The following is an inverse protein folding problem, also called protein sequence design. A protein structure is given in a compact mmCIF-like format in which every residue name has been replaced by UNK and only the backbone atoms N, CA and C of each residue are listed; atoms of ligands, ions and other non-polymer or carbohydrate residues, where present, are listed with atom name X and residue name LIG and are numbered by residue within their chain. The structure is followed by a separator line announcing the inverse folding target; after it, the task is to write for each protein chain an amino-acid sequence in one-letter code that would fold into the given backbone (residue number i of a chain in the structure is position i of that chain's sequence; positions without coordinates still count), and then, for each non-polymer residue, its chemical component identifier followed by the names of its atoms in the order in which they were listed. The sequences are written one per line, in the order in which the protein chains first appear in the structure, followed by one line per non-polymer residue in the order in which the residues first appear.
data_IF_375815191097
#
_entry.id   IF_375815191097
#
_cell.length_a   1.000
_cell.length_b   1.000
_cell.length_c   1.000
_cell.angle_alpha   90.00
_cell.angle_beta   90.00
_cell.angle_gamma   90.00
#
_symmetry.space_group_name_H-M   'P 1'
#
loop_
_entity.id
_entity.type
_entity.pdbx_description
1 polymer ?
#
# COMPACT_ATOMS: atom_id res chain seq x y z
N UNK A 1 -12.88 13.59 -2.44
CA UNK A 1 -13.90 12.37 -2.44
C UNK A 1 -12.75 11.17 -3.28
N UNK A 2 -12.58 12.31 -4.79
CA UNK A 2 -11.52 11.14 -5.24
C UNK A 2 -10.57 10.71 -5.22
N UNK A 3 -9.69 11.67 -4.66
CA UNK A 3 -8.18 11.21 -3.83
C UNK A 3 -8.68 9.83 -2.91
N UNK A 4 -9.53 10.22 -1.74
CA UNK A 4 -9.96 8.76 -0.85
C UNK A 4 -10.30 7.61 -1.85
N UNK A 5 -10.94 7.71 -2.81
CA UNK A 5 -11.56 6.41 -3.36
C UNK A 5 -10.37 5.91 -4.35
N UNK A 6 -9.37 6.74 -4.73
CA UNK A 6 -7.96 6.21 -4.81
C UNK A 6 -7.52 5.16 -3.97
N UNK A 7 -7.44 5.56 -2.20
CA UNK A 7 -6.80 5.16 -1.22
C UNK A 7 -7.27 4.08 -0.98
N UNK A 8 -8.64 3.92 -1.04
CA UNK A 8 -9.34 2.82 -0.63
C UNK A 8 -9.06 1.64 -1.82
N UNK A 9 -9.02 2.29 -3.06
CA UNK A 9 -8.78 0.77 -4.14
C UNK A 9 -7.47 0.52 -3.76
N UNK A 10 -6.51 1.39 -3.73
CA UNK A 10 -5.12 0.82 -3.35
C UNK A 10 -5.40 -0.02 -1.90
N UNK A 11 -6.09 0.01 -0.86
CA UNK A 11 -5.62 -0.72 0.14
C UNK A 11 -6.76 -2.02 0.28
N UNK A 12 -7.46 -2.04 -0.98
CA UNK A 12 -8.40 -3.21 -1.24
C UNK A 12 -7.46 -3.91 -1.64
N UNK A 13 -6.55 -3.57 -2.49
CA UNK A 13 -5.62 -4.30 -3.78
C UNK A 13 -4.69 -4.93 -2.95
N UNK A 14 -4.12 -4.43 -1.95
CA UNK A 14 -3.22 -5.17 -1.00
C UNK A 14 -3.93 -5.88 0.21
N UNK A 15 -5.24 -5.85 0.25
CA UNK A 15 -5.76 -6.83 1.08
C UNK A 15 -6.09 -8.34 0.03
N UNK A 16 -6.26 -8.36 -0.82
CA UNK A 16 -6.35 -9.27 -1.74
C UNK A 16 -4.96 -9.61 -2.37
N UNK A 17 -4.07 -9.24 -1.82
CA UNK A 17 -2.30 -9.23 -2.20
C UNK A 17 -1.73 -9.87 -1.00
N UNK A 18 -2.31 -9.58 0.32
CA UNK A 18 -2.19 -10.94 1.43
C UNK A 18 -2.69 -11.99 1.44
N UNK A 19 -4.17 -11.58 1.03
CA UNK A 19 -4.82 -12.87 0.49
C UNK A 19 -4.00 -14.12 -0.02
N UNK A 20 -4.02 -13.65 -1.59
CA UNK A 20 -3.30 -13.92 -2.30
C UNK A 20 -2.05 -14.97 -2.05
N UNK A 21 -1.38 -14.26 -1.36
CA UNK A 21 0.02 -15.19 -0.72
C UNK A 21 -0.23 -16.24 0.38
N UNK A 22 -0.92 -15.46 1.07
CA UNK A 22 -1.44 -16.87 2.28
C UNK A 22 -2.23 -18.30 1.57
N UNK A 23 -3.36 -17.81 0.60
CA UNK A 23 -3.45 -18.92 -0.65
C UNK A 23 -2.34 -19.54 -1.12
N UNK A 24 -1.80 -18.84 -1.56
CA UNK A 24 -0.51 -19.54 -2.21
C UNK A 24 0.39 -20.54 -1.29
N UNK A 25 0.75 -20.20 -0.02
CA UNK A 25 1.51 -20.88 0.45
C UNK A 25 0.63 -22.09 1.32
N UNK A 26 -0.34 -21.60 1.71
CA UNK A 26 -1.06 -22.99 2.66
C UNK A 26 -1.94 -23.86 1.57
N UNK A 27 -2.32 -23.25 0.22
CA UNK A 27 -3.77 -23.96 0.00
C UNK A 27 -2.96 -24.72 -1.53
N UNK A 28 -2.73 -23.75 -2.64
CA UNK A 28 -1.73 -23.88 -3.96
C UNK A 28 -1.48 -22.69 -4.33
N UNK A 29 0.02 -23.09 -5.01
CA UNK A 29 1.14 -22.57 -5.49
C UNK A 29 0.68 -22.04 -6.67
N UNK A 30 0.18 -22.02 -7.41
CA UNK A 30 -1.07 -21.56 -8.74
C UNK A 30 -1.27 -19.81 -8.64
N UNK A 31 -1.87 -19.59 -7.32
CA UNK A 31 -2.04 -18.56 -6.53
C UNK A 31 -0.50 -17.21 -6.61
N UNK A 32 0.47 -17.76 -6.89
CA UNK A 32 1.62 -16.96 -6.54
C UNK A 32 1.60 -16.14 -8.25
N UNK A 33 0.88 -16.68 -9.01
CA UNK A 33 0.91 -16.01 -10.65
C UNK A 33 -0.14 -14.96 -10.30
N UNK A 34 -1.25 -14.82 -9.61
CA UNK A 34 -2.02 -13.96 -8.88
C UNK A 34 -1.65 -12.85 -8.36
N UNK A 35 -0.90 -12.75 -7.16
CA UNK A 35 -0.11 -12.26 -6.42
C UNK A 35 0.86 -10.92 -7.15
N UNK A 36 1.95 -12.29 -7.91
CA UNK A 36 2.51 -10.92 -9.34
C UNK A 36 2.02 -10.33 -9.59
N UNK A 37 0.65 -10.46 -10.25
CA UNK A 37 -0.18 -9.61 -11.65
C UNK A 37 -0.79 -8.64 -10.49
N UNK A 38 -1.18 -9.28 -9.53
CA UNK A 38 -1.98 -7.47 -8.67
C UNK A 38 -0.82 -6.58 -8.35
N UNK A 39 0.20 -7.32 -8.12
CA UNK A 39 1.11 -5.69 -7.32
C UNK A 39 1.47 -4.86 -9.01
N UNK A 40 1.94 -5.69 -9.76
CA UNK A 40 2.38 -5.13 -10.94
C UNK A 40 0.80 -4.00 -11.70
N UNK A 41 -0.57 -4.76 -11.41
CA UNK A 41 -1.57 -3.85 -12.31
C UNK A 41 -1.75 -2.66 -11.01
N UNK A 42 -1.40 -2.65 -9.98
CA UNK A 42 -1.74 -1.47 -9.07
C UNK A 42 -0.43 -0.53 -8.40
N UNK A 43 0.63 -1.21 -8.94
CA UNK A 43 1.73 -0.31 -8.59
C UNK A 43 1.95 1.09 -9.45
N UNK A 44 1.34 1.51 -10.24
CA UNK A 44 1.09 2.75 -11.37
C UNK A 44 0.71 3.49 -10.47
N UNK A 45 -0.35 3.05 -9.59
CA UNK A 45 -2.28 3.86 -8.45
C UNK A 45 -1.02 4.17 -7.04
N UNK A 46 0.02 3.99 -6.64
CA UNK A 46 0.99 4.53 -5.93
C UNK A 46 1.62 5.85 -6.10
N UNK A 47 1.71 5.96 -7.34
CA UNK A 47 2.52 7.30 -8.06
C UNK A 47 1.83 8.24 -8.74
N UNK A 48 -0.07 7.91 -9.18
CA UNK A 48 -1.05 8.35 -8.90
C UNK A 48 -1.53 9.23 -7.78
N UNK A 49 -1.18 8.32 -6.76
CA UNK A 49 -1.83 8.92 -5.51
C UNK A 49 -0.46 9.66 -4.80
N UNK A 50 0.65 9.42 -5.10
CA UNK A 50 1.59 10.38 -4.81
C UNK A 50 1.56 12.01 -5.68
N UNK A 51 1.18 12.04 -6.86
CA UNK A 51 1.38 13.57 -7.72
C UNK A 51 0.02 13.89 -7.15
N UNK A 52 -0.93 13.24 -6.75
CA UNK A 52 -1.94 13.96 -6.57
C UNK A 52 -2.14 14.28 -5.20
N UNK A 53 -1.70 13.56 -4.23
CA UNK A 53 -1.46 14.50 -3.00
C UNK A 53 -0.92 15.46 -2.48
N UNK A 54 0.34 15.75 -3.34
CA UNK A 54 1.31 17.03 -3.52
C UNK A 54 0.75 18.09 -4.40
N UNK A 55 -0.29 17.47 -5.39
CA UNK A 55 -1.04 19.10 -5.87
C UNK A 55 -2.02 19.25 -5.14
N UNK A 56 -2.98 18.48 -4.02
CA UNK A 56 -4.05 19.16 -2.96
C UNK A 56 -3.38 19.46 -1.83
N UNK A 57 -4.00 20.53 -1.03
CA UNK A 57 -3.60 20.42 0.38
C UNK A 57 -4.38 19.66 1.53
N UNK A 58 -2.95 19.06 1.36
CA UNK A 58 -3.59 17.55 2.20
C UNK A 58 -2.18 17.74 3.49
N UNK A 59 -2.55 17.19 4.81
CA UNK A 59 -1.94 17.30 6.06
C UNK A 59 -0.41 16.84 5.83
N UNK A 60 0.52 17.33 5.83
CA UNK A 60 2.33 16.69 5.91
C UNK A 60 2.48 15.44 6.29
N UNK A 61 1.53 14.87 7.23
CA UNK A 61 1.49 13.08 7.76
C UNK A 61 0.40 12.13 6.47
N UNK A 62 -0.30 12.91 6.01
CA UNK A 62 -0.89 12.10 4.95
C UNK A 62 0.05 12.07 3.35
N UNK A 63 0.79 13.26 3.11
CA UNK A 63 1.82 13.48 2.32
C UNK A 63 2.97 12.07 2.43
N UNK A 64 3.30 12.45 3.78
CA UNK A 64 4.45 11.28 3.84
C UNK A 64 3.76 9.89 3.70
N UNK A 65 2.59 9.75 4.73
CA UNK A 65 2.42 8.06 4.17
C UNK A 65 1.72 8.14 2.89
N UNK A 66 1.38 8.96 2.31
CA UNK A 66 1.90 8.43 0.86
C UNK A 66 3.02 8.60 0.07
N UNK A 67 3.54 9.27 0.22
CA UNK A 67 4.74 9.01 -0.35
C UNK A 67 6.16 7.87 -0.17
N UNK A 68 5.44 7.30 1.29
CA UNK A 68 6.32 5.80 1.64
C UNK A 68 5.47 5.04 0.76
N UNK A 69 4.46 4.82 0.05
CA UNK A 69 3.76 4.04 -0.98
C UNK A 69 4.59 3.27 -2.06
N UNK A 70 5.08 4.10 -2.85
CA UNK A 70 5.63 3.85 -3.70
C UNK A 70 7.02 3.66 -3.24
N UNK A 71 8.05 4.21 -2.25
CA UNK A 71 9.48 3.73 -1.74
C UNK A 71 9.04 2.51 -1.42
N UNK A 72 8.08 1.85 -0.59
CA UNK A 72 8.19 0.69 0.07
C UNK A 72 7.56 -0.54 -0.76
N UNK A 73 7.02 -0.15 -2.42
CA UNK A 73 6.88 -0.86 -3.21
C UNK A 73 8.02 -0.64 -4.01
N UNK A 74 8.72 0.07 -4.31
CA UNK A 74 9.99 -0.20 -4.89
C UNK A 74 11.54 -0.94 -4.24
N UNK A 75 11.07 -0.70 -2.64
CA UNK A 75 11.94 -2.13 -2.12
C UNK A 75 11.01 -3.21 -1.89
N UNK A 76 10.36 -3.66 -2.49
CA UNK A 76 9.78 -4.89 -2.48
C UNK A 76 10.06 -5.51 -3.86
N UNK A 77 9.81 -4.64 -4.93
CA UNK A 77 10.59 -5.12 -6.06
C UNK A 77 11.77 -5.33 -5.64
N UNK A 78 12.77 -4.49 -5.11
CA UNK A 78 14.30 -4.44 -5.07
C UNK A 78 14.80 -6.13 -4.45
N UNK A 79 14.14 -6.15 -2.94
CA UNK A 79 14.27 -6.86 -2.19
C UNK A 79 14.38 -7.96 -2.93
N UNK A 80 13.40 -8.46 -3.85
CA UNK A 80 13.49 -9.94 -4.67
C UNK A 80 13.91 -9.77 -5.83
N UNK A 81 14.39 -9.02 -6.33
CA UNK A 81 15.02 -9.02 -7.97
C UNK A 81 16.37 -8.91 -7.65
N UNK A 82 17.14 -8.43 -6.42
CA UNK A 82 18.53 -8.09 -6.08
C UNK A 82 19.08 -9.29 -5.89
N UNK A 83 20.09 -10.17 -6.40
CA UNK A 83 20.86 -11.05 -5.98
C UNK A 83 22.15 -10.95 -5.11
N UNK A 84 22.29 -10.75 -3.50
CA UNK A 84 23.44 -10.29 -3.01
C UNK A 84 23.98 -11.67 -1.83
N UNK A 85 24.68 -11.30 -1.52
CA UNK A 85 25.25 -12.43 -0.51
C UNK A 85 24.43 -12.88 0.63
N UNK A 86 23.91 -12.16 0.95
CA UNK A 86 22.92 -12.44 2.09
C UNK A 86 21.42 -12.04 1.26
N UNK A 87 20.47 -13.19 1.73
CA UNK A 87 19.33 -13.43 1.05
C UNK A 87 18.51 -12.07 1.03
N UNK A 88 18.30 -11.05 0.94
CA UNK A 88 17.04 -10.04 1.27
C UNK A 88 15.97 -10.20 1.01
N UNK A 89 15.69 -11.09 -0.14
CA UNK A 89 14.07 -11.40 -0.15
C UNK A 89 13.39 -12.03 1.44
N UNK A 90 14.39 -12.26 2.28
CA UNK A 90 13.57 -12.71 3.20
C UNK A 90 13.04 -11.68 4.31
N UNK A 91 13.09 -9.96 3.63
CA UNK A 91 12.66 -8.72 4.26
C UNK A 91 11.35 -8.63 3.88
N UNK A 92 11.22 -9.73 2.12
CA UNK A 92 9.86 -8.86 1.47
C UNK A 92 8.77 -8.82 2.22
N UNK A 93 8.69 -9.97 3.04
CA UNK A 93 7.06 -10.03 3.80
C UNK A 93 7.20 -8.66 5.08
N UNK A 94 8.27 -8.37 5.85
CA UNK A 94 8.55 -7.04 6.34
C UNK A 94 8.09 -5.86 5.88
N UNK A 95 8.72 -5.53 4.47
CA UNK A 95 8.25 -4.67 3.77
C UNK A 95 6.91 -4.12 3.25
N UNK A 96 6.13 -5.67 2.91
CA UNK A 96 5.11 -6.00 3.12
C UNK A 96 3.51 -5.71 4.01
N UNK A 97 3.93 -6.38 4.65
CA UNK A 97 3.18 -5.73 5.87
C UNK A 97 3.34 -4.66 6.96
N UNK A 98 4.62 -3.66 6.44
CA UNK A 98 4.24 -2.02 6.64
C UNK A 98 3.81 -1.25 5.63
N UNK A 99 3.95 -1.90 4.35
CA UNK A 99 3.30 -1.06 3.24
C UNK A 99 1.64 -1.38 3.26
N UNK A 100 1.44 -2.28 4.05
CA UNK A 100 -0.38 -3.03 4.38
C UNK A 100 -0.53 -1.70 5.58
N UNK A 101 0.74 -1.62 6.53
CA UNK A 101 -0.27 -1.06 7.67
C UNK A 101 0.24 0.63 7.35
N UNK A 102 0.74 1.30 6.40
CA UNK A 102 0.62 2.31 5.91
C UNK A 102 -0.40 2.79 4.88
N UNK A 103 -0.88 1.93 4.30
CA UNK A 103 -2.40 1.56 3.55
C UNK A 103 -3.01 2.14 4.03
N UNK A 104 -3.44 1.11 4.98
CA UNK A 104 -5.04 1.05 6.20
C UNK A 104 -4.78 2.57 7.05
N UNK A 105 -3.29 2.94 7.30
CA UNK A 105 -3.14 3.95 8.57
C UNK A 105 -3.73 6.00 7.22
N UNK A 106 -3.09 5.38 5.83
CA UNK A 106 -3.62 6.37 5.16
C UNK A 106 -5.12 6.46 4.82
N UNK A 107 -5.92 5.71 5.11
CA UNK A 107 -7.09 5.08 4.66
C UNK A 107 -7.90 5.94 5.65
N UNK A 108 -7.33 5.48 6.97
CA UNK A 108 -8.03 6.41 7.99
C UNK A 108 -7.71 7.66 8.50
N UNK A 109 -6.73 8.09 8.37
CA UNK A 109 -5.97 9.45 8.20
C UNK A 109 -6.83 10.36 7.78
N UNK A 110 -6.76 10.07 6.11
CA UNK A 110 -7.77 10.94 4.98
C UNK A 110 -8.89 10.65 5.46
N UNK A 111 -9.56 9.46 5.79
CA UNK A 111 -11.48 9.51 6.76
C UNK A 111 -11.51 10.39 7.52
N UNK A 112 -10.99 10.45 8.28
CA UNK A 112 -10.59 11.46 9.51
C UNK A 112 -10.76 13.16 8.95
N UNK A 113 -10.17 12.93 7.97
CA UNK A 113 -9.77 14.36 7.51
C UNK A 113 -11.16 14.81 6.44
N UNK A 114 -11.35 13.68 5.97
CA UNK A 114 -12.79 14.28 5.49
C UNK A 114 -14.25 14.34 6.01
N UNK A 115 -14.41 13.56 7.21
CA UNK A 115 -15.50 13.37 7.66
C UNK A 115 -14.67 13.51 9.17
N UNK A 116 -14.63 14.84 9.51
CA UNK A 116 -14.44 14.75 11.03
C UNK A 116 -15.44 14.41 11.91
N UNK A 117 -15.68 14.18 12.83
CA UNK A 117 -16.13 13.94 14.04
C UNK A 117 -16.81 15.09 14.97
N UNK A 118 -18.40 15.42 14.53
CA UNK A 118 -18.84 16.51 15.30
C UNK A 118 -18.86 15.66 17.09
N UNK A 119 -17.78 16.71 17.75
CA UNK A 119 -17.20 15.82 19.14
C UNK A 119 -16.40 17.47 19.06
N UNK A 120 -17.09 18.42 20.06
CA UNK A 120 -18.06 18.89 20.76
C UNK A 120 -18.27 19.69 21.16
N UNK A 121 -20.04 20.23 21.07
CA UNK A 121 -20.25 21.76 20.83
C UNK A 121 -21.95 21.48 21.75
N UNK A 122 -21.58 20.94 23.30
CA UNK A 122 -22.34 21.56 24.13
C UNK A 122 -21.75 21.75 25.03
#
# INVERSE_FOLDING_TARGET
MGFFLLVLAFNLCLNAQVLTVGLAYFYNPQWWKAHVWLVRSYSGLSLILLVWAYRITLPRRVQSLTASLPVLLGLQFLTIHLKTPIPLAIAHPLIGFTLFSVSTTLVHRVSRFLFPKEEEAF
#
